data_IF_903218437903
#
_entry.id   IF_903218437903
#
_cell.length_a   1.000
_cell.length_b   1.000
_cell.length_c   1.000
_cell.angle_alpha   90.00
_cell.angle_beta   90.00
_cell.angle_gamma   90.00
#
_symmetry.space_group_name_H-M   'P 1'
#
loop_
_entity.id
_entity.type
_entity.pdbx_description
1 polymer ?
#
# COMPACT_ATOMS: atom_id res chain seq x y z
N UNK A 1 -36.62 15.47 -10.33
CA UNK A 1 -35.07 14.88 -9.98
C UNK A 1 -34.58 14.04 -11.22
N UNK A 2 -33.32 15.25 -11.70
CA UNK A 2 -33.14 14.33 -12.97
C UNK A 2 -31.70 13.74 -13.00
N UNK A 3 -32.12 12.78 -12.75
CA UNK A 3 -30.71 11.43 -12.98
C UNK A 3 -29.38 11.84 -13.74
N UNK A 4 -28.37 12.56 -13.32
CA UNK A 4 -26.90 12.59 -14.12
C UNK A 4 -26.25 11.50 -13.50
N UNK A 5 -25.57 10.22 -14.48
CA UNK A 5 -25.28 9.16 -13.91
C UNK A 5 -23.44 10.00 -14.06
N UNK A 6 -22.99 10.69 -14.52
CA UNK A 6 -21.57 11.35 -14.44
C UNK A 6 -21.59 12.00 -13.21
N UNK A 7 -22.29 12.67 -13.46
CA UNK A 7 -22.45 13.57 -11.81
C UNK A 7 -22.27 12.33 -10.31
N UNK A 8 -22.79 11.63 -10.31
CA UNK A 8 -23.36 10.25 -9.56
C UNK A 8 -21.77 10.26 -9.55
N UNK A 9 -21.15 9.11 -10.69
CA UNK A 9 -19.79 8.45 -10.51
C UNK A 9 -18.42 9.47 -9.97
N UNK A 10 -18.68 10.93 -10.07
CA UNK A 10 -17.41 11.93 -9.72
C UNK A 10 -17.82 12.36 -8.58
N UNK A 11 -18.93 11.89 -7.74
CA UNK A 11 -18.99 12.65 -6.41
C UNK A 11 -18.66 11.19 -5.71
N UNK A 12 -19.09 10.34 -5.98
CA UNK A 12 -19.37 8.86 -5.34
C UNK A 12 -18.43 7.82 -5.74
N UNK A 13 -17.43 7.63 -6.39
CA UNK A 13 -16.22 6.72 -6.82
C UNK A 13 -14.93 7.83 -6.28
N UNK A 14 -13.92 7.38 -6.67
CA UNK A 14 -12.45 7.88 -6.92
C UNK A 14 -11.95 8.08 -8.26
N UNK A 15 -13.17 8.11 -9.06
CA UNK A 15 -12.51 8.56 -10.50
C UNK A 15 -13.63 9.79 -11.02
N UNK A 16 -12.92 10.51 -11.86
CA UNK A 16 -13.28 11.69 -12.78
C UNK A 16 -13.56 10.98 -13.99
N UNK A 17 -14.78 11.21 -14.70
CA UNK A 17 -15.00 10.74 -15.63
C UNK A 17 -15.57 11.55 -16.59
N UNK A 18 -15.33 12.05 -17.90
CA UNK A 18 -15.83 13.18 -18.86
C UNK A 18 -15.88 12.14 -20.16
N UNK A 19 -16.38 12.87 -21.31
CA UNK A 19 -16.69 12.62 -22.46
C UNK A 19 -16.92 13.46 -23.61
N UNK A 20 -16.52 12.92 -24.97
CA UNK A 20 -16.55 13.61 -25.77
C UNK A 20 -17.63 13.01 -26.82
N UNK A 21 -18.44 13.71 -27.39
CA UNK A 21 -19.18 13.26 -28.46
C UNK A 21 -18.57 13.83 -29.85
N UNK A 22 -18.17 12.45 -30.61
CA UNK A 22 -18.01 12.56 -32.12
C UNK A 22 -19.03 12.34 -32.70
N UNK A 23 -19.09 13.38 -33.70
CA UNK A 23 -20.39 13.18 -34.58
C UNK A 23 -19.37 12.87 -35.75
N UNK A 24 -21.04 12.54 -36.70
CA UNK A 24 -20.66 11.95 -38.17
C UNK A 24 -21.53 13.16 -38.76
N UNK A 25 -21.97 13.93 -39.66
CA UNK A 25 -22.92 15.29 -39.76
C UNK A 25 -23.47 15.69 -38.30
N UNK A 26 -24.39 15.92 -38.40
CA UNK A 26 -25.66 16.01 -37.60
C UNK A 26 -25.89 15.18 -35.81
N UNK A 27 -25.51 13.85 -36.33
CA UNK A 27 -25.68 13.10 -35.29
C UNK A 27 -24.28 12.70 -34.89
N UNK A 28 -24.47 12.18 -33.22
CA UNK A 28 -23.38 11.28 -32.33
C UNK A 28 -23.24 9.92 -33.06
N UNK A 29 -22.38 9.90 -33.96
CA UNK A 29 -21.77 8.76 -34.09
C UNK A 29 -21.27 7.46 -33.22
N UNK A 30 -20.35 8.38 -32.21
CA UNK A 30 -19.47 7.71 -31.23
C UNK A 30 -19.28 9.05 -29.70
N UNK A 31 -18.99 7.98 -28.73
CA UNK A 31 -19.14 8.62 -27.05
C UNK A 31 -17.81 8.23 -26.77
N UNK A 32 -16.54 9.10 -26.79
CA UNK A 32 -15.01 9.13 -26.53
C UNK A 32 -15.21 8.96 -24.69
N UNK A 33 -14.95 8.00 -23.59
CA UNK A 33 -15.11 8.24 -22.74
C UNK A 33 -13.57 8.55 -21.75
N UNK A 34 -13.45 9.39 -21.33
CA UNK A 34 -12.06 10.05 -20.51
C UNK A 34 -12.50 9.71 -19.22
N UNK A 35 -11.43 8.68 -18.43
CA UNK A 35 -11.78 8.18 -17.06
C UNK A 35 -10.67 7.98 -16.17
N UNK A 36 -10.02 9.42 -15.38
CA UNK A 36 -9.05 9.27 -14.66
C UNK A 36 -9.11 8.89 -13.40
N UNK A 37 -8.08 8.36 -12.58
CA UNK A 37 -8.75 8.07 -10.81
C UNK A 37 -8.02 9.82 -10.57
N UNK A 38 -8.91 10.04 -9.71
CA UNK A 38 -8.62 10.90 -8.76
C UNK A 38 -7.21 10.64 -7.76
N UNK A 39 -6.18 11.80 -7.43
CA UNK A 39 -5.33 12.03 -7.34
C UNK A 39 -5.35 12.12 -5.54
N UNK A 40 -5.57 10.67 -5.25
CA UNK A 40 -5.77 10.63 -3.87
C UNK A 40 -4.26 11.05 -3.38
N UNK A 41 -3.45 12.28 -2.81
CA UNK A 41 -2.61 12.61 -1.97
C UNK A 41 -2.02 11.90 -0.84
N UNK A 42 -3.30 11.20 -0.52
CA UNK A 42 -3.08 10.21 0.51
C UNK A 42 -3.17 8.67 0.77
N UNK A 43 -3.20 8.04 -0.60
CA UNK A 43 -3.38 6.95 -0.64
C UNK A 43 -2.59 6.00 -1.86
N UNK A 44 -1.22 6.46 -1.16
CA UNK A 44 0.25 5.70 -1.53
C UNK A 44 -0.21 4.48 -0.33
N UNK A 45 -0.97 4.47 0.63
CA UNK A 45 -1.72 3.74 1.50
C UNK A 45 -2.20 2.61 1.28
N UNK A 46 -2.06 1.85 0.09
CA UNK A 46 -3.11 0.67 0.07
C UNK A 46 -2.62 -0.58 -0.47
N UNK A 47 -1.22 -0.13 -0.70
CA UNK A 47 -0.10 -0.95 -0.61
C UNK A 47 0.35 -1.48 0.80
N UNK A 48 0.23 -0.67 1.80
CA UNK A 48 0.84 -0.27 2.96
C UNK A 48 0.06 -1.80 4.13
N UNK A 49 -1.13 -2.18 3.21
CA UNK A 49 -1.26 -3.46 3.92
C UNK A 49 -1.05 -4.60 3.77
N UNK A 50 -0.35 -4.53 2.72
CA UNK A 50 0.22 -6.23 2.68
C UNK A 50 1.38 -6.48 3.93
N UNK A 51 0.56 -6.81 4.47
CA UNK A 51 1.71 -7.27 6.11
C UNK A 51 2.98 -8.42 6.06
N UNK A 52 2.44 -8.83 4.68
CA UNK A 52 3.66 -10.12 4.45
C UNK A 52 4.66 -9.08 3.70
N UNK A 53 4.52 -7.47 3.24
CA UNK A 53 5.69 -6.52 3.04
C UNK A 53 6.66 -6.41 3.61
N UNK A 54 5.42 -6.06 4.42
CA UNK A 54 6.07 -5.19 5.99
C UNK A 54 6.62 -5.71 6.75
N UNK A 55 6.58 -7.10 6.98
CA UNK A 55 7.16 -7.89 7.82
C UNK A 55 8.20 -8.37 7.39
N UNK A 56 8.23 -8.31 5.84
CA UNK A 56 9.49 -8.58 5.41
C UNK A 56 10.54 -7.62 6.08
N UNK A 57 10.58 -6.14 6.00
CA UNK A 57 11.00 -5.11 5.35
C UNK A 57 11.65 -4.95 7.17
N UNK A 58 10.57 -5.17 8.15
CA UNK A 58 10.87 -5.13 9.28
C UNK A 58 11.26 -6.22 10.08
N UNK A 59 11.73 -7.36 9.46
CA UNK A 59 12.38 -8.54 9.81
C UNK A 59 14.00 -8.46 9.14
N UNK A 60 14.05 -7.96 8.05
CA UNK A 60 15.45 -7.68 7.81
C UNK A 60 16.31 -6.40 8.63
N UNK A 61 15.21 -5.27 8.75
CA UNK A 61 15.86 -4.08 10.00
C UNK A 61 16.07 -5.02 11.07
N UNK A 62 15.56 -5.37 11.94
CA UNK A 62 15.54 -6.47 13.15
C UNK A 62 16.31 -7.23 13.18
N UNK A 63 16.86 -7.82 12.06
CA UNK A 63 18.25 -8.66 11.68
C UNK A 63 19.21 -8.10 11.74
N UNK A 64 19.33 -7.00 11.20
CA UNK A 64 20.57 -5.59 10.53
C UNK A 64 20.37 -4.94 12.30
N UNK A 65 19.65 -5.08 13.26
CA UNK A 65 19.91 -4.14 14.64
C UNK A 65 21.24 -4.72 15.54
N UNK A 66 22.03 -3.68 15.85
CA UNK A 66 23.16 -4.01 16.68
C UNK A 66 22.52 -4.64 18.14
N UNK A 67 21.36 -4.98 18.29
CA UNK A 67 20.77 -5.92 19.57
C UNK A 67 21.16 -7.26 19.17
N UNK A 68 20.48 -7.74 18.37
CA UNK A 68 20.50 -9.08 17.51
C UNK A 68 22.22 -9.71 17.60
N UNK A 69 23.15 -9.03 17.31
CA UNK A 69 24.46 -9.33 17.11
C UNK A 69 25.00 -9.22 18.79
N UNK A 70 24.44 -8.32 19.50
CA UNK A 70 24.71 -8.41 21.05
C UNK A 70 24.33 -10.28 21.69
N UNK A 71 22.84 -9.98 21.20
CA UNK A 71 22.12 -11.53 21.90
C UNK A 71 23.25 -12.40 21.32
N UNK A 72 23.79 -12.67 20.02
CA UNK A 72 24.07 -13.70 19.72
C UNK A 72 25.48 -13.73 20.27
N UNK A 73 26.02 -12.85 20.56
CA UNK A 73 27.44 -12.91 21.46
C UNK A 73 26.80 -13.16 23.02
N UNK A 74 26.28 -13.02 23.27
CA UNK A 74 26.23 -12.97 24.72
C UNK A 74 25.39 -15.23 24.99
N UNK A 75 25.27 -15.67 23.67
CA UNK A 75 24.61 -16.59 23.76
C UNK A 75 23.01 -17.02 24.30
N UNK A 76 22.35 -16.01 23.32
CA UNK A 76 21.02 -15.30 24.30
C UNK A 76 20.23 -15.84 22.45
N UNK A 77 20.84 -15.96 21.64
CA UNK A 77 20.43 -16.04 20.17
C UNK A 77 21.00 -16.62 19.48
N UNK A 78 20.81 -17.84 18.48
CA UNK A 78 21.53 -18.84 17.86
C UNK A 78 21.36 -18.17 16.18
N UNK A 79 22.14 -18.93 15.65
CA UNK A 79 21.73 -18.60 14.03
C UNK A 79 20.31 -19.49 13.51
N UNK A 80 20.16 -20.57 14.13
CA UNK A 80 18.20 -20.73 13.69
C UNK A 80 17.45 -20.20 13.70
N UNK A 81 17.68 -19.51 15.14
CA UNK A 81 16.72 -18.49 15.93
C UNK A 81 16.32 -17.03 14.66
N UNK A 82 17.56 -16.86 14.20
CA UNK A 82 17.63 -16.00 13.53
C UNK A 82 16.81 -16.03 12.26
N UNK A 83 17.13 -17.18 11.32
CA UNK A 83 15.55 -17.44 10.21
C UNK A 83 14.47 -17.69 10.53
N UNK A 84 14.04 -17.39 12.04
CA UNK A 84 13.02 -18.00 12.41
C UNK A 84 12.69 -15.92 12.46
N UNK A 85 11.07 -15.96 11.43
CA UNK A 85 11.14 -14.34 11.16
C UNK A 85 10.18 -14.05 12.51
N UNK A 86 9.65 -14.67 12.70
CA UNK A 86 8.20 -14.43 14.03
C UNK A 86 9.31 -14.21 15.23
N UNK A 87 10.52 -14.72 15.24
CA UNK A 87 10.86 -14.91 17.13
C UNK A 87 11.22 -13.41 16.84
N UNK A 88 12.37 -13.07 15.37
CA UNK A 88 13.47 -12.24 15.42
C UNK A 88 12.12 -11.01 15.69
N UNK A 89 11.15 -10.60 14.93
CA UNK A 89 9.88 -9.53 14.75
C UNK A 89 9.51 -9.23 16.46
N UNK A 90 9.28 -10.71 17.59
CA UNK A 90 8.74 -10.25 18.34
C UNK A 90 9.77 -9.63 19.62
N UNK A 91 10.97 -10.65 19.60
CA UNK A 91 12.38 -9.62 20.07
C UNK A 91 12.50 -8.54 19.62
N UNK A 92 11.90 -7.95 17.99
CA UNK A 92 12.59 -6.70 18.15
C UNK A 92 11.43 -5.33 18.59
N UNK A 93 9.87 -6.00 18.85
CA UNK A 93 9.36 -5.35 19.48
C UNK A 93 9.26 -4.76 20.88
N UNK A 94 9.44 -6.18 21.83
CA UNK A 94 9.85 -6.20 22.86
C UNK A 94 10.80 -6.18 23.75
N UNK A 95 11.83 -6.18 22.74
CA UNK A 95 13.15 -6.27 23.30
C UNK A 95 14.22 -4.91 22.93
N UNK A 96 14.04 -4.81 21.68
CA UNK A 96 14.57 -3.76 21.40
C UNK A 96 14.14 -1.73 21.50
N UNK A 97 15.17 -1.26 22.23
CA UNK A 97 14.71 -0.08 22.16
C UNK A 97 13.91 1.02 21.20
N UNK A 98 12.99 1.36 21.20
CA UNK A 98 12.56 2.26 20.30
C UNK A 98 13.37 3.90 19.80
N UNK A 99 14.29 3.70 19.05
CA UNK A 99 14.99 4.74 18.55
C UNK A 99 14.19 6.06 17.95
#
# INVERSE_FOLDING_TARGET
MKFNPIKEINENTHFNVTYDKIKKGYSIDSIQFHIVKKANWKDENYKRNDVQAKNQVNYAVAVANPFTMKLINASLLYAPDIANQDKILDLSESVYPNI
#
